data_IF_044648429926
#
_entry.id   IF_044648429926
#
_cell.length_a   1.000
_cell.length_b   1.000
_cell.length_c   1.000
_cell.angle_alpha   90.00
_cell.angle_beta   90.00
_cell.angle_gamma   90.00
#
_symmetry.space_group_name_H-M   'P 1'
#
loop_
_entity.id
_entity.type
_entity.pdbx_description
1 polymer ?
#
# COMPACT_ATOMS: atom_id res chain seq x y z
N UNK A 1 33.42 10.73 21.63
CA UNK A 1 35.19 10.52 21.73
C UNK A 1 35.89 10.99 21.42
N UNK A 2 36.06 11.49 19.77
CA UNK A 2 37.13 12.61 19.39
C UNK A 2 37.69 13.67 21.03
N UNK A 3 36.95 14.22 21.18
CA UNK A 3 37.36 15.06 22.43
C UNK A 3 38.44 14.74 23.92
N UNK A 4 37.57 13.71 24.46
CA UNK A 4 38.42 13.02 25.19
C UNK A 4 39.99 12.03 24.40
N UNK A 5 39.67 11.31 23.57
CA UNK A 5 41.00 11.30 22.44
C UNK A 5 42.01 12.79 22.42
N UNK A 6 42.00 13.31 22.09
CA UNK A 6 42.38 14.61 22.19
C UNK A 6 43.31 15.23 23.39
N UNK A 7 42.46 14.87 24.75
CA UNK A 7 43.29 14.79 25.94
C UNK A 7 44.44 14.00 26.39
N UNK A 8 44.42 12.98 25.08
CA UNK A 8 45.17 12.29 26.08
C UNK A 8 47.25 12.78 25.24
N UNK A 9 47.99 12.88 26.17
CA UNK A 9 48.97 13.19 25.48
C UNK A 9 50.51 12.40 26.51
N UNK A 10 51.62 12.79 25.91
CA UNK A 10 53.02 12.50 26.70
C UNK A 10 52.99 13.30 26.82
N UNK A 11 53.93 13.08 28.29
CA UNK A 11 55.05 14.18 28.83
C UNK A 11 55.93 13.98 29.60
N UNK A 12 57.03 13.93 29.87
CA UNK A 12 58.35 13.52 30.66
C UNK A 12 58.24 11.96 30.31
N UNK A 13 58.24 11.53 29.13
CA UNK A 13 57.95 10.31 28.57
C UNK A 13 57.44 9.14 28.84
N UNK A 14 56.15 9.06 30.08
CA UNK A 14 54.63 8.42 30.00
C UNK A 14 53.72 9.43 29.21
N UNK A 15 53.00 8.38 28.80
CA UNK A 15 51.76 9.15 28.14
C UNK A 15 49.79 8.77 29.20
N UNK A 16 49.11 9.94 29.42
CA UNK A 16 48.40 10.60 30.28
C UNK A 16 47.00 10.91 29.36
N UNK A 17 46.24 10.06 29.78
CA UNK A 17 44.95 10.92 29.75
C UNK A 17 44.26 11.87 30.70
N UNK A 18 43.97 13.37 30.51
CA UNK A 18 43.61 14.61 31.28
C UNK A 18 44.78 15.51 31.64
N UNK A 19 44.74 15.82 32.45
CA UNK A 19 45.77 17.54 32.89
C UNK A 19 46.87 16.95 33.75
N UNK A 20 48.09 16.47 33.28
CA UNK A 20 49.19 16.35 33.96
C UNK A 20 49.94 17.38 34.29
N UNK A 21 50.30 17.61 35.87
CA UNK A 21 51.59 18.58 35.86
C UNK A 21 52.92 18.49 36.39
N UNK A 22 53.23 17.42 37.38
CA UNK A 22 54.24 16.95 37.99
C UNK A 22 53.96 15.46 38.77
N UNK A 23 55.05 14.33 38.90
CA UNK A 23 55.18 13.42 39.82
C UNK A 23 54.07 12.41 39.21
N UNK A 24 52.81 12.15 40.27
CA UNK A 24 51.57 11.63 39.82
C UNK A 24 50.18 11.55 39.34
N UNK A 25 49.23 11.11 38.83
CA UNK A 25 48.00 10.98 39.00
C UNK A 25 47.29 10.90 40.25
N UNK A 26 47.14 11.39 41.38
CA UNK A 26 46.80 11.36 42.48
C UNK A 26 45.36 12.56 42.91
N UNK A 27 45.10 12.86 42.15
CA UNK A 27 43.89 14.38 41.81
C UNK A 27 44.51 15.57 42.51
N UNK A 28 45.88 15.29 43.63
CA UNK A 28 46.65 16.56 43.69
C UNK A 28 46.26 18.03 42.55
N UNK A 29 46.11 19.10 43.36
CA UNK A 29 46.71 20.26 42.76
C UNK A 29 47.73 20.25 41.53
N UNK A 30 48.56 20.09 42.46
CA UNK A 30 50.37 20.47 42.34
C UNK A 30 50.46 19.54 41.44
N UNK A 31 50.11 18.17 41.35
CA UNK A 31 50.68 17.05 41.00
C UNK A 31 49.59 16.60 39.05
N UNK A 32 48.35 16.64 39.12
CA UNK A 32 47.66 16.44 38.39
C UNK A 32 46.19 15.67 38.29
N UNK A 33 45.30 15.69 37.87
CA UNK A 33 43.92 14.93 37.79
C UNK A 33 44.13 14.44 36.21
N UNK A 34 45.23 13.24 36.21
CA UNK A 34 44.85 12.36 34.98
C UNK A 34 44.72 10.88 35.39
N UNK A 35 45.08 9.92 34.42
CA UNK A 35 45.43 8.73 34.35
C UNK A 35 46.50 8.44 33.74
N UNK A 36 47.49 7.54 34.27
CA UNK A 36 48.93 7.58 33.54
C UNK A 36 48.77 5.96 33.02
N UNK A 37 49.23 5.76 31.73
CA UNK A 37 49.45 4.71 31.13
C UNK A 37 50.79 4.45 31.01
N UNK A 38 51.33 3.45 31.71
CA UNK A 38 52.68 3.06 32.01
C UNK A 38 53.01 2.01 30.51
N UNK A 39 54.27 1.65 30.31
CA UNK A 39 54.38 1.17 29.05
C UNK A 39 54.46 1.88 27.48
N UNK A 40 53.61 2.68 27.61
CA UNK A 40 53.31 3.53 26.78
C UNK A 40 54.35 4.57 26.42
N UNK A 41 55.52 5.31 25.90
CA UNK A 41 56.11 6.40 25.96
C UNK A 41 55.60 7.59 24.99
N UNK A 42 54.93 7.09 24.13
CA UNK A 42 54.14 8.12 23.18
C UNK A 42 52.56 8.13 23.25
N UNK A 43 51.91 9.07 22.82
CA UNK A 43 50.68 9.30 22.64
C UNK A 43 50.50 9.10 21.60
N UNK A 44 49.90 7.31 21.47
CA UNK A 44 49.25 6.85 20.34
C UNK A 44 47.34 6.74 20.15
N UNK A 45 47.64 6.96 19.40
CA UNK A 45 45.48 6.18 19.24
C UNK A 45 45.52 4.74 19.78
N UNK A 46 46.26 4.19 19.69
CA UNK A 46 46.37 2.56 20.49
C UNK A 46 46.52 2.45 21.98
N UNK A 47 47.01 3.72 22.87
CA UNK A 47 46.54 4.15 23.98
C UNK A 47 45.24 4.13 24.17
N UNK A 48 44.46 4.92 23.74
CA UNK A 48 43.65 5.17 24.03
C UNK A 48 42.62 3.76 23.24
N UNK A 49 42.72 3.61 22.17
CA UNK A 49 41.81 2.21 21.60
C UNK A 49 42.11 0.93 22.48
N UNK A 50 43.12 0.85 23.48
CA UNK A 50 43.15 -0.15 24.36
C UNK A 50 42.26 0.18 25.66
N UNK A 51 41.38 1.11 26.00
CA UNK A 51 41.11 1.19 27.21
C UNK A 51 39.57 0.07 26.75
N UNK A 52 38.99 -0.88 27.51
CA UNK A 52 37.82 -1.42 27.42
C UNK A 52 36.96 -0.16 27.18
N UNK A 53 36.60 0.57 27.82
CA UNK A 53 35.32 1.27 27.97
C UNK A 53 35.32 2.27 26.96
N UNK A 54 36.54 2.40 26.42
CA UNK A 54 36.35 3.22 25.20
C UNK A 54 35.83 2.52 23.94
N UNK A 55 36.10 1.01 23.78
CA UNK A 55 35.93 0.30 22.85
C UNK A 55 34.32 0.08 23.12
N UNK A 56 33.55 -0.20 24.79
CA UNK A 56 31.97 -0.26 24.78
C UNK A 56 31.28 1.07 24.72
N UNK A 57 31.66 2.67 24.55
CA UNK A 57 31.37 3.73 24.49
C UNK A 57 31.43 3.71 22.80
N UNK A 58 32.43 3.30 21.78
CA UNK A 58 31.91 3.38 20.43
C UNK A 58 30.99 2.38 19.56
N UNK A 59 30.85 1.51 20.74
CA UNK A 59 30.12 0.40 20.30
C UNK A 59 28.64 0.69 20.46
N UNK A 60 28.41 1.42 21.78
CA UNK A 60 27.11 1.98 22.03
C UNK A 60 27.22 3.18 20.46
N UNK A 61 27.52 4.01 20.41
CA UNK A 61 27.59 4.97 19.42
C UNK A 61 27.11 4.40 17.71
N UNK A 62 28.02 3.32 17.72
CA UNK A 62 27.27 2.68 16.04
C UNK A 62 26.52 1.94 16.21
N UNK A 63 25.32 1.06 17.80
CA UNK A 63 24.34 1.13 17.75
C UNK A 63 23.27 2.04 17.69
N UNK A 64 23.85 3.28 18.25
CA UNK A 64 22.57 4.51 17.84
C UNK A 64 22.33 4.65 16.63
N UNK A 65 23.37 4.85 16.22
CA UNK A 65 23.45 5.35 14.52
C UNK A 65 22.85 4.24 13.83
N UNK A 66 23.07 3.19 14.11
CA UNK A 66 22.29 1.98 12.97
C UNK A 66 20.87 2.11 13.35
N UNK A 67 20.26 2.16 14.53
CA UNK A 67 18.85 2.76 15.06
C UNK A 67 18.70 3.70 14.39
N UNK A 68 19.28 4.77 14.25
CA UNK A 68 18.49 5.87 14.05
C UNK A 68 18.25 5.90 12.08
N UNK A 69 19.49 5.39 11.24
CA UNK A 69 19.33 4.94 10.06
C UNK A 69 17.85 3.78 9.74
N UNK A 70 17.82 2.86 10.27
CA UNK A 70 16.41 2.12 10.76
C UNK A 70 15.38 2.69 10.37
N UNK A 71 15.28 3.56 11.84
CA UNK A 71 14.16 4.13 11.92
C UNK A 71 14.10 5.59 10.54
N UNK A 72 14.75 5.87 10.59
CA UNK A 72 15.25 6.86 9.25
C UNK A 72 14.19 5.91 7.75
N UNK A 73 14.84 4.84 7.48
CA UNK A 73 14.31 4.02 6.76
C UNK A 73 13.12 3.51 6.67
N UNK A 74 12.63 3.20 7.75
CA UNK A 74 11.18 2.50 8.28
C UNK A 74 10.00 3.68 8.28
N UNK A 75 10.49 5.00 8.43
CA UNK A 75 9.56 5.86 8.07
C UNK A 75 9.71 6.25 6.58
N UNK A 76 10.56 6.45 5.78
CA UNK A 76 10.31 6.19 4.44
C UNK A 76 9.27 5.31 3.97
N UNK A 77 9.15 3.92 4.04
CA UNK A 77 8.86 3.13 4.15
C UNK A 77 7.61 3.16 4.21
N UNK A 78 7.16 3.48 5.53
CA UNK A 78 5.94 3.50 6.55
C UNK A 78 5.43 4.84 5.14
N UNK A 79 5.74 5.96 4.68
CA UNK A 79 5.19 6.60 4.01
C UNK A 79 4.74 6.56 2.33
N UNK A 80 5.64 5.62 1.94
CA UNK A 80 5.46 4.75 0.44
C UNK A 80 4.05 4.16 1.03
N UNK A 81 3.99 3.13 2.17
CA UNK A 81 2.76 2.28 1.98
C UNK A 81 1.59 2.99 2.55
N UNK A 82 1.56 4.19 3.00
CA UNK A 82 0.60 4.91 3.40
C UNK A 82 0.05 5.46 1.82
N UNK A 83 0.61 6.12 1.39
CA UNK A 83 0.36 6.25 -0.34
C UNK A 83 0.13 5.53 -1.11
N UNK A 84 0.41 4.19 -1.24
CA UNK A 84 0.14 3.04 -2.23
C UNK A 84 -1.81 3.00 -1.72
N UNK A 85 -1.58 2.86 -0.11
CA UNK A 85 -3.00 2.48 0.52
C UNK A 85 -3.69 3.42 0.29
N UNK A 86 -3.55 4.88 -0.13
CA UNK A 86 -4.34 5.63 -0.34
C UNK A 86 -5.07 5.65 -1.54
N UNK A 87 -4.45 5.21 -2.34
CA UNK A 87 -4.37 4.88 -4.07
C UNK A 87 -5.22 3.71 -4.48
N UNK A 88 -5.07 2.93 -3.56
CA UNK A 88 -5.61 1.58 -3.62
C UNK A 88 -7.15 2.03 -3.34
N UNK A 89 -7.11 2.86 -2.19
CA UNK A 89 -8.84 3.16 -1.25
C UNK A 89 -9.51 4.30 -2.98
N UNK A 90 -8.59 5.29 -3.38
CA UNK A 90 -9.36 5.73 -4.57
C UNK A 90 -9.57 5.50 -5.32
N UNK A 91 -9.19 4.02 -6.06
CA UNK A 91 -9.53 3.10 -6.90
C UNK A 91 -10.46 2.17 -6.85
N UNK A 92 -10.50 1.57 -5.24
CA UNK A 92 -12.00 1.26 -5.23
C UNK A 92 -12.76 2.31 -5.11
N UNK A 93 -12.95 3.26 -4.32
CA UNK A 93 -13.92 3.85 -4.50
C UNK A 93 -14.13 4.56 -5.84
N UNK A 94 -13.62 4.22 -7.16
CA UNK A 94 -13.85 5.13 -8.11
C UNK A 94 -14.51 4.14 -8.69
N UNK A 95 -14.12 2.67 -8.66
CA UNK A 95 -15.06 1.50 -9.03
C UNK A 95 -16.28 1.61 -8.29
N UNK A 96 -16.38 1.53 -7.03
CA UNK A 96 -17.80 1.66 -6.59
C UNK A 96 -18.37 2.62 -7.12
N UNK A 97 -18.20 3.52 -7.44
CA UNK A 97 -18.30 4.93 -7.89
C UNK A 97 -19.61 4.35 -9.56
N UNK A 98 -18.43 4.12 -10.02
CA UNK A 98 -18.69 3.77 -11.84
C UNK A 98 -19.98 2.48 -11.10
N UNK A 99 -20.12 1.54 -10.83
CA UNK A 99 -20.90 0.93 -10.44
C UNK A 99 -21.87 1.35 -10.40
N UNK A 100 -22.18 2.12 -9.17
CA UNK A 100 -23.11 3.21 -8.99
C UNK A 100 -24.00 3.63 -10.42
N UNK A 101 -23.05 4.39 -11.04
CA UNK A 101 -23.61 4.90 -12.21
C UNK A 101 -23.83 4.05 -13.24
N UNK A 102 -23.78 3.26 -12.90
CA UNK A 102 -23.99 1.91 -14.72
C UNK A 102 -25.29 1.37 -14.00
N UNK A 103 -25.55 1.01 -12.68
CA UNK A 103 -26.54 0.40 -11.91
C UNK A 103 -27.97 1.69 -12.21
N UNK A 104 -27.48 2.77 -11.79
CA UNK A 104 -29.06 4.17 -11.86
C UNK A 104 -29.37 4.51 -13.65
N UNK A 105 -28.01 3.92 -14.81
CA UNK A 105 -27.95 4.33 -15.74
C UNK A 105 -29.42 2.72 -16.42
N UNK A 106 -28.70 1.93 -15.98
CA UNK A 106 -29.72 0.64 -16.17
C UNK A 106 -30.79 0.48 -15.58
N UNK A 107 -31.35 1.41 -14.92
CA UNK A 107 -32.81 1.43 -14.11
C UNK A 107 -33.96 2.47 -14.97
N UNK A 108 -32.59 3.63 -14.95
CA UNK A 108 -33.21 4.60 -16.05
C UNK A 108 -33.91 3.94 -17.42
N UNK A 109 -32.78 3.22 -17.73
CA UNK A 109 -33.22 2.40 -19.33
C UNK A 109 -34.40 2.04 -18.96
N UNK A 110 -34.17 0.76 -18.01
CA UNK A 110 -35.74 0.20 -17.47
C UNK A 110 -36.91 0.77 -17.35
N UNK A 111 -37.12 2.01 -16.94
CA UNK A 111 -37.88 3.03 -16.95
C UNK A 111 -38.63 3.39 -18.29
N UNK A 112 -37.54 3.10 -19.30
CA UNK A 112 -38.36 3.58 -20.72
C UNK A 112 -39.64 2.32 -20.47
N UNK A 113 -40.45 2.09 -19.54
CA UNK A 113 -41.78 1.71 -19.52
C UNK A 113 -42.80 1.04 -20.58
N UNK A 114 -43.60 0.34 -19.95
CA UNK A 114 -44.38 -0.41 -20.96
C UNK A 114 -45.22 0.78 -21.93
N UNK A 115 -45.42 1.75 -21.21
CA UNK A 115 -46.25 3.34 -21.28
C UNK A 115 -45.70 3.89 -23.04
N UNK A 116 -44.65 3.80 -22.90
CA UNK A 116 -44.54 4.38 -24.54
C UNK A 116 -44.19 3.55 -25.21
N UNK A 117 -44.35 1.66 -25.33
CA UNK A 117 -44.58 0.93 -25.63
C UNK A 117 -45.92 0.28 -26.30
N UNK A 118 -46.59 0.83 -25.24
CA UNK A 118 -48.52 0.88 -25.61
C UNK A 118 -48.78 1.75 -26.86
N UNK A 119 -48.27 2.80 -26.58
CA UNK A 119 -48.85 4.12 -27.05
C UNK A 119 -48.52 4.00 -28.92
N UNK A 120 -47.09 3.02 -28.50
CA UNK A 120 -46.73 2.95 -30.28
C UNK A 120 -47.35 2.12 -30.89
N UNK A 121 -47.70 0.95 -30.27
CA UNK A 121 -48.15 -0.26 -30.86
C UNK A 121 -50.08 0.10 -31.21
N UNK A 122 -51.01 1.19 -30.10
CA UNK A 122 -52.04 1.59 -30.09
C UNK A 122 -52.02 2.62 -31.42
N UNK A 123 -50.76 3.16 -31.90
CA UNK A 123 -50.98 4.46 -32.98
C UNK A 123 -50.97 3.27 -34.29
N UNK A 124 -50.57 2.24 -34.45
CA UNK A 124 -50.46 1.47 -35.13
C UNK A 124 -51.49 0.23 -35.76
N UNK A 125 -52.11 0.28 -34.93
CA UNK A 125 -53.38 -1.11 -34.63
C UNK A 125 -54.62 -0.83 -36.09
N UNK A 126 -54.26 -0.03 -36.73
CA UNK A 126 -55.07 0.11 -37.79
C UNK A 126 -54.82 -0.89 -39.04
N UNK A 127 -54.22 -1.43 -39.20
CA UNK A 127 -53.33 -2.58 -40.10
C UNK A 127 -52.33 -3.42 -39.59
N UNK A 128 -52.87 -4.42 -40.44
CA UNK A 128 -51.78 -5.71 -39.90
C UNK A 128 -50.35 -5.71 -40.00
N UNK A 129 -50.48 -5.16 -41.31
CA UNK A 129 -48.54 -4.50 -41.70
C UNK A 129 -48.11 -3.56 -41.28
N UNK A 130 -48.37 -2.52 -40.88
CA UNK A 130 -47.96 -1.23 -39.71
C UNK A 130 -48.24 -1.60 -38.46
N UNK A 131 -48.98 -2.53 -37.60
CA UNK A 131 -48.58 -3.19 -36.41
C UNK A 131 -47.71 -4.32 -36.58
N UNK A 132 -47.00 -4.77 -37.69
CA UNK A 132 -46.34 -6.10 -37.40
C UNK A 132 -45.00 -5.14 -37.66
N UNK A 133 -44.80 -4.32 -38.63
CA UNK A 133 -43.69 -3.14 -38.70
C UNK A 133 -42.98 -2.69 -37.71
N UNK A 134 -44.40 -2.32 -36.66
CA UNK A 134 -43.92 -1.57 -35.35
C UNK A 134 -43.83 -2.49 -34.24
N UNK A 135 -43.16 -3.99 -34.55
CA UNK A 135 -42.71 -4.84 -34.19
C UNK A 135 -43.63 -5.53 -32.74
N UNK A 136 -45.14 -5.02 -33.10
CA UNK A 136 -46.19 -5.29 -32.21
C UNK A 136 -47.10 -6.83 -32.95
N UNK A 137 -47.79 -7.32 -31.95
CA UNK A 137 -48.44 -8.69 -31.72
C UNK A 137 -49.67 -8.59 -32.14
N UNK A 138 -49.78 -8.10 -33.91
CA UNK A 138 -51.64 -8.23 -34.14
C UNK A 138 -52.04 -9.17 -33.69
N UNK A 139 -53.54 -8.62 -32.79
CA UNK A 139 -55.15 -8.92 -32.90
C UNK A 139 -56.36 -8.69 -33.25
N UNK A 140 -56.08 -8.98 -34.35
CA UNK A 140 -57.95 -8.77 -34.59
C UNK A 140 -58.89 -8.84 -34.10
N UNK A 141 -58.98 -9.25 -32.85
CA UNK A 141 -59.77 -9.70 -31.96
C UNK A 141 -59.90 -8.83 -30.44
N UNK A 142 -58.76 -7.87 -30.61
CA UNK A 142 -58.87 -7.16 -29.53
C UNK A 142 -60.23 -6.49 -29.33
N UNK A 143 -60.17 -5.89 -28.18
CA UNK A 143 -60.90 -5.13 -27.79
C UNK A 143 -60.41 -3.39 -27.21
N UNK A 144 -61.31 -2.49 -27.99
CA UNK A 144 -60.98 -0.96 -27.81
C UNK A 144 -59.79 -0.75 -26.80
N UNK A 145 -58.10 -0.56 -26.98
CA UNK A 145 -57.48 -0.22 -26.11
C UNK A 145 -56.61 -1.43 -25.48
N UNK A 146 -56.53 -2.65 -25.93
CA UNK A 146 -55.84 -3.79 -25.87
C UNK A 146 -54.73 -4.31 -26.67
N UNK A 147 -54.90 -3.20 -27.65
CA UNK A 147 -53.88 -3.64 -29.10
C UNK A 147 -52.88 -4.16 -28.85
N UNK A 148 -52.54 -5.50 -28.65
CA UNK A 148 -50.75 -6.05 -28.80
C UNK A 148 -49.83 -5.73 -28.14
N UNK A 149 -49.44 -6.44 -27.59
CA UNK A 149 -47.73 -6.59 -26.80
C UNK A 149 -46.98 -6.54 -28.00
N UNK A 150 -46.26 -6.22 -27.53
CA UNK A 150 -44.40 -5.92 -28.25
C UNK A 150 -44.18 -7.59 -28.33
N UNK A 151 -43.49 -7.83 -29.61
CA UNK A 151 -43.12 -8.95 -29.87
C UNK A 151 -41.76 -9.60 -28.60
N UNK A 152 -42.00 -9.98 -27.59
CA UNK A 152 -40.65 -10.10 -26.92
C UNK A 152 -39.71 -10.59 -27.17
N UNK A 153 -38.79 -10.14 -27.83
CA UNK A 153 -37.23 -10.62 -28.37
C UNK A 153 -37.06 -10.98 -26.60
N UNK A 154 -37.06 -12.36 -26.85
CA UNK A 154 -36.27 -13.44 -25.87
C UNK A 154 -35.14 -12.58 -24.77
N UNK A 155 -35.70 -12.12 -23.58
CA UNK A 155 -35.05 -11.31 -22.82
C UNK A 155 -33.19 -11.70 -22.81
N UNK A 156 -32.11 -10.98 -23.27
CA UNK A 156 -31.02 -11.17 -22.83
C UNK A 156 -29.93 -11.81 -21.58
N UNK A 157 -31.07 -11.43 -20.94
CA UNK A 157 -31.00 -12.06 -19.34
C UNK A 157 -30.35 -13.68 -19.31
N UNK A 158 -30.75 -14.45 -20.06
CA UNK A 158 -30.31 -15.66 -20.12
C UNK A 158 -28.73 -16.53 -20.78
N UNK A 159 -28.71 -15.52 -21.33
CA UNK A 159 -26.82 -15.25 -21.83
C UNK A 159 -26.00 -14.64 -21.02
N UNK A 160 -26.40 -13.37 -20.04
CA UNK A 160 -25.81 -13.04 -19.17
C UNK A 160 -25.39 -13.86 -17.79
N UNK A 161 -26.43 -14.62 -17.85
CA UNK A 161 -26.59 -15.98 -15.96
C UNK A 161 -25.48 -16.78 -16.94
N UNK A 162 -25.08 -17.38 -17.70
CA UNK A 162 -24.23 -18.31 -18.45
C UNK A 162 -22.82 -18.57 -18.46
N UNK A 163 -22.46 -16.76 -19.26
CA UNK A 163 -21.35 -16.03 -19.14
C UNK A 163 -20.71 -15.99 -17.61
N UNK A 164 -21.95 -15.71 -16.79
CA UNK A 164 -21.31 -15.42 -15.44
C UNK A 164 -20.74 -17.10 -14.64
N UNK A 165 -21.71 -17.65 -15.07
CA UNK A 165 -20.99 -19.13 -14.56
C UNK A 165 -20.06 -19.44 -15.03
N UNK A 166 -19.74 -19.55 -16.18
CA UNK A 166 -18.60 -20.02 -17.36
C UNK A 166 -17.25 -19.20 -16.58
N UNK A 167 -17.16 -17.80 -16.49
CA UNK A 167 -16.22 -16.91 -16.20
C UNK A 167 -16.25 -17.08 -14.39
N UNK A 168 -16.81 -17.37 -13.64
CA UNK A 168 -16.49 -18.18 -12.53
C UNK A 168 -16.27 -19.32 -12.04
N UNK A 169 -16.38 -19.88 -12.98
CA UNK A 169 -15.70 -21.55 -13.07
C UNK A 169 -14.50 -21.41 -13.24
N UNK A 170 -13.98 -20.78 -14.21
CA UNK A 170 -12.37 -20.23 -15.10
C UNK A 170 -11.77 -19.98 -13.41
N UNK A 171 -12.03 -18.72 -13.04
CA UNK A 171 -11.51 -18.30 -11.80
C UNK A 171 -11.22 -19.17 -10.73
N UNK A 172 -12.36 -20.18 -9.95
CA UNK A 172 -11.92 -21.09 -9.38
C UNK A 172 -10.82 -22.51 -9.51
N UNK A 173 -11.00 -22.44 -11.09
CA UNK A 173 -9.53 -22.99 -11.44
C UNK A 173 -8.47 -22.66 -11.30
N UNK A 174 -8.42 -21.59 -11.74
CA UNK A 174 -7.03 -20.48 -11.86
C UNK A 174 -6.61 -20.40 -10.29
N UNK A 175 -7.54 -20.01 -9.26
CA UNK A 175 -6.94 -20.20 -7.94
C UNK A 175 -6.59 -21.52 -7.30
N UNK A 176 -7.09 -22.53 -7.39
CA UNK A 176 -6.88 -24.12 -7.48
C UNK A 176 -5.41 -24.05 -7.57
N UNK A 177 -5.31 -23.61 -9.32
CA UNK A 177 -3.75 -24.11 -9.83
C UNK A 177 -2.57 -22.99 -9.00
N UNK A 178 -2.96 -21.52 -8.54
CA UNK A 178 -2.00 -20.57 -7.67
C UNK A 178 -2.02 -21.51 -5.68
N UNK A 179 -2.78 -22.40 -5.64
CA UNK A 179 -2.90 -22.51 -4.26
C UNK A 179 -1.87 -23.88 -4.45
N UNK A 180 -1.58 -24.68 -5.33
CA UNK A 180 -1.23 -26.02 -5.70
C UNK A 180 0.84 -25.65 -6.24
N UNK A 181 1.06 -24.25 -7.05
CA UNK A 181 2.24 -23.72 -7.25
C UNK A 181 2.64 -23.54 -5.82
N UNK A 182 1.87 -22.88 -4.99
CA UNK A 182 1.84 -22.27 -3.39
C UNK A 182 2.68 -23.30 -2.39
N UNK A 183 2.34 -24.25 -2.78
CA UNK A 183 2.54 -25.54 -1.97
C UNK A 183 3.63 -26.58 -2.62
N UNK A 184 4.45 -26.31 -3.72
CA UNK A 184 5.32 -26.56 -3.94
C UNK A 184 6.26 -26.42 -4.01
N UNK A 185 7.04 -24.80 -3.21
CA UNK A 185 7.81 -23.55 -2.90
C UNK A 185 8.11 -23.78 -1.21
#
# INVERSE_FOLDING_TARGET
>A
MARIRATVKSEAGPTYLGAWKQCNCDGDQANGQCVKFTGYGTASSAVFGSLTWVNKVNDAIKTIRQSEEATRQAKIIKAQLETELSAIRASANSIRHRRKVKDSRQAADSTIGPERYSKTCEAHHASKDNCTKANCDYNANAEEGKYGKLKQKKKPQQRKQQKRKQKLKLNGKNTEMIKLNAMLT
#
